data_IF_160236432229
#
_entry.id   IF_160236432229
#
_cell.length_a   1.000
_cell.length_b   1.000
_cell.length_c   1.000
_cell.angle_alpha   90.00
_cell.angle_beta   90.00
_cell.angle_gamma   90.00
#
_symmetry.space_group_name_H-M   'P 1'
#
loop_
_entity.id
_entity.type
_entity.pdbx_description
1 polymer ?
#
# COMPACT_ATOMS: atom_id res chain seq x y z
N UNK A 1 -20.79 -1.42 -6.49
CA UNK A 1 -19.81 -2.34 -5.45
C UNK A 1 -18.16 -2.07 -5.23
N UNK A 2 -17.70 -1.18 -6.23
CA UNK A 2 -16.20 -0.34 -6.19
C UNK A 2 -16.29 0.05 -4.47
N UNK A 3 -16.96 0.97 -4.21
CA UNK A 3 -16.70 1.69 -2.88
C UNK A 3 -17.08 0.42 -1.43
N UNK A 4 -17.53 -0.48 -1.67
CA UNK A 4 -17.84 -1.48 -0.55
C UNK A 4 -16.45 -2.14 -0.37
N UNK A 5 -15.55 -2.53 -1.39
CA UNK A 5 -14.38 -3.37 -1.72
C UNK A 5 -13.11 -2.29 -1.22
N UNK A 6 -13.22 -1.20 -1.24
CA UNK A 6 -12.55 0.09 -1.21
C UNK A 6 -12.48 0.20 0.59
N UNK A 7 -13.68 0.13 1.30
CA UNK A 7 -13.77 -0.07 2.45
C UNK A 7 -12.94 -1.03 3.21
N UNK A 8 -13.69 -2.20 2.49
CA UNK A 8 -13.01 -3.66 3.41
C UNK A 8 -11.59 -3.23 3.34
N UNK A 9 -11.02 -3.10 2.13
CA UNK A 9 -9.47 -3.08 1.80
C UNK A 9 -8.64 -2.50 3.00
N UNK A 10 -9.41 -1.20 2.77
CA UNK A 10 -8.39 0.10 3.96
C UNK A 10 -8.72 -0.51 5.50
N UNK A 11 -10.00 -1.57 5.47
CA UNK A 11 -10.34 -1.41 6.70
C UNK A 11 -9.22 -3.00 7.58
N UNK A 12 -9.13 -4.03 6.36
CA UNK A 12 -7.93 -5.29 6.83
C UNK A 12 -6.41 -4.30 6.41
N UNK A 13 -6.19 -3.17 5.92
CA UNK A 13 -4.81 -2.51 6.10
C UNK A 13 -4.51 -2.20 6.67
N UNK A 14 -5.58 -1.25 7.63
CA UNK A 14 -5.47 -0.69 8.78
C UNK A 14 -5.07 -1.76 10.21
N UNK A 15 -5.53 -2.47 10.03
CA UNK A 15 -5.53 -4.21 10.59
C UNK A 15 -4.25 -4.49 10.96
N UNK A 16 -3.86 -4.99 9.47
CA UNK A 16 -2.12 -5.19 8.96
C UNK A 16 -1.55 -4.57 9.98
N UNK A 17 -1.51 -3.40 9.72
CA UNK A 17 -0.50 -2.49 9.58
C UNK A 17 -0.43 -2.07 11.87
N UNK A 18 -1.88 -2.69 12.28
CA UNK A 18 -1.76 -2.39 13.56
C UNK A 18 -0.92 -3.78 14.05
N UNK A 19 -1.37 -5.34 13.50
CA UNK A 19 -0.55 -6.17 14.00
C UNK A 19 0.85 -6.02 13.52
N UNK A 20 1.51 -5.36 12.74
CA UNK A 20 2.98 -5.29 12.82
C UNK A 20 3.44 -4.34 13.34
N UNK A 21 3.20 -3.67 14.10
CA UNK A 21 3.43 -2.10 14.80
C UNK A 21 3.75 -1.37 14.17
N UNK A 22 2.91 -0.98 12.99
CA UNK A 22 2.83 0.56 12.39
C UNK A 22 1.36 0.84 12.64
N UNK A 23 0.88 0.83 13.63
CA UNK A 23 -0.05 2.04 14.18
C UNK A 23 0.44 3.05 15.41
N UNK A 24 -0.25 3.97 15.06
CA UNK A 24 -1.18 4.55 13.93
C UNK A 24 -0.45 4.94 12.57
N UNK A 25 -1.07 4.89 11.53
CA UNK A 25 -0.78 4.86 10.44
C UNK A 25 -0.56 6.51 9.95
N UNK A 26 0.37 7.47 9.59
CA UNK A 26 0.50 8.52 8.76
C UNK A 26 -0.25 8.56 7.47
N UNK A 27 -1.20 9.44 7.35
CA UNK A 27 -1.68 9.68 6.00
C UNK A 27 -0.92 9.29 4.44
N UNK A 28 0.58 9.61 4.73
CA UNK A 28 1.43 9.54 3.69
C UNK A 28 1.71 7.69 3.36
N UNK A 29 2.15 7.54 4.43
CA UNK A 29 2.54 5.96 5.15
C UNK A 29 0.79 5.13 4.18
N UNK A 30 -0.33 5.01 4.53
CA UNK A 30 -1.24 4.37 4.37
C UNK A 30 -1.48 4.78 2.79
N UNK A 31 -1.59 5.96 1.95
CA UNK A 31 -1.53 6.04 0.86
C UNK A 31 -0.96 5.31 0.21
N UNK A 32 0.63 5.04 0.34
CA UNK A 32 1.95 4.38 -0.31
C UNK A 32 1.73 3.02 0.11
N UNK A 33 0.78 2.16 1.10
CA UNK A 33 0.85 0.94 1.38
C UNK A 33 -0.24 0.53 0.82
N UNK A 34 -1.27 1.55 0.62
CA UNK A 34 -2.85 1.32 -1.07
C UNK A 34 -1.98 0.88 -2.15
N UNK A 35 -1.13 2.16 -2.49
CA UNK A 35 -0.23 2.10 -4.01
C UNK A 35 0.08 0.42 -3.85
N UNK A 36 1.28 0.09 -2.83
CA UNK A 36 1.98 -1.05 -3.18
C UNK A 36 1.44 -2.38 -3.16
N UNK A 37 0.22 -2.54 -2.28
CA UNK A 37 -0.88 -3.31 -2.13
C UNK A 37 -1.42 -3.59 -3.58
N UNK A 38 -2.24 -2.10 -4.29
CA UNK A 38 -2.57 -2.31 -5.72
C UNK A 38 -1.77 -3.28 -6.53
N UNK A 39 -0.72 -2.39 -6.77
CA UNK A 39 0.90 -2.91 -7.89
C UNK A 39 0.77 -4.31 -7.50
N UNK A 40 1.43 -5.13 -6.13
CA UNK A 40 1.62 -6.61 -6.24
C UNK A 40 0.01 -7.24 -5.82
N UNK A 41 -0.98 -6.90 -5.93
CA UNK A 41 -2.18 -7.60 -5.94
C UNK A 41 -2.36 -8.56 -6.98
N UNK A 42 -2.14 -8.55 -8.16
CA UNK A 42 -2.10 -9.54 -8.67
C UNK A 42 -1.15 -11.08 -8.62
N UNK A 43 0.20 -10.93 -8.19
CA UNK A 43 0.73 -11.73 -7.56
C UNK A 43 0.20 -12.74 -6.97
N UNK A 44 -0.87 -11.94 -5.76
CA UNK A 44 -1.85 -12.91 -5.18
C UNK A 44 -3.01 -13.30 -5.86
N UNK A 45 -2.96 -13.33 -7.07
CA UNK A 45 -4.23 -13.52 -8.04
C UNK A 45 -5.47 -12.33 -7.64
N UNK A 46 -4.78 -11.35 -6.57
CA UNK A 46 -6.21 -10.55 -6.03
C UNK A 46 -6.24 -9.63 -7.19
N UNK A 47 -7.61 -8.83 -7.00
CA UNK A 47 -7.70 -7.86 -8.22
C UNK A 47 -7.29 -6.21 -7.13
N UNK A 48 -6.77 -5.73 -8.09
CA UNK A 48 -6.17 -4.55 -7.48
C UNK A 48 -7.54 -3.56 -7.20
N UNK A 49 -7.73 -2.95 -6.18
CA UNK A 49 -8.91 -2.31 -5.81
C UNK A 49 -8.49 -0.53 -6.56
N UNK A 50 -7.48 -0.51 -6.90
CA UNK A 50 -7.70 0.73 -7.99
C UNK A 50 -6.27 0.89 -8.49
N UNK A 51 -6.82 0.81 -9.65
CA UNK A 51 -5.05 1.31 -10.41
C UNK A 51 -5.02 2.74 -10.94
N UNK A 52 -5.47 3.67 -10.74
CA UNK A 52 -5.18 4.89 -11.05
C UNK A 52 -5.04 5.54 -9.45
N UNK A 53 -3.69 6.53 -9.82
CA UNK A 53 -3.09 7.25 -8.55
C UNK A 53 -2.70 8.14 -9.41
N UNK A 54 -2.74 9.76 -8.68
CA UNK A 54 -2.08 11.16 -8.75
C UNK A 54 -0.35 10.91 -8.50
N UNK A 55 0.22 11.40 -9.47
CA UNK A 55 1.64 11.31 -8.78
C UNK A 55 1.51 12.81 -8.47
N UNK A 56 1.09 12.69 -6.90
CA UNK A 56 1.33 13.79 -6.14
C UNK A 56 2.78 14.40 -5.62
N UNK A 57 2.84 15.53 -5.49
CA UNK A 57 4.32 16.22 -4.67
C UNK A 57 4.99 15.36 -3.50
N UNK A 58 3.78 14.63 -2.65
CA UNK A 58 4.07 13.80 -1.31
C UNK A 58 4.33 12.52 -1.55
N UNK A 59 3.83 12.13 -2.58
CA UNK A 59 3.98 10.62 -3.32
C UNK A 59 2.77 9.80 -3.81
N UNK A 60 2.42 8.94 -3.74
CA UNK A 60 1.09 8.22 -4.10
C UNK A 60 -0.22 9.04 -3.94
N UNK A 61 -1.17 9.34 -4.52
CA UNK A 61 -1.97 10.40 -3.48
C UNK A 61 -3.32 9.56 -4.38
N UNK A 62 -4.68 8.88 -3.86
CA UNK A 62 -5.47 8.59 -4.19
C UNK A 62 -6.79 9.73 -3.38
N UNK A 63 -7.32 10.28 -3.96
CA UNK A 63 -8.59 11.38 -3.47
C UNK A 63 -9.78 10.16 -2.88
N UNK A 64 -10.23 9.27 -4.35
CA UNK A 64 -10.87 8.38 -3.44
C UNK A 64 -11.15 7.70 -2.45
N UNK A 65 -9.93 7.34 -2.16
CA UNK A 65 -9.16 6.43 -1.26
C UNK A 65 -9.27 7.01 0.43
N UNK A 66 -8.94 8.87 0.05
CA UNK A 66 -8.71 9.67 1.37
C UNK A 66 -10.25 10.42 1.69
N UNK A 67 -11.41 9.98 0.70
CA UNK A 67 -12.52 10.09 0.99
C UNK A 67 -13.45 9.03 1.59
N UNK A 68 -12.88 7.64 1.06
CA UNK A 68 -12.89 6.24 2.20
C UNK A 68 -12.61 6.27 3.31
N UNK A 69 -11.32 6.80 3.44
CA UNK A 69 -10.27 7.09 5.34
C UNK A 69 -11.54 7.96 6.08
N UNK A 70 -11.80 8.59 5.32
CA UNK A 70 -12.65 9.84 6.06
C UNK A 70 -14.01 9.56 6.76
N UNK A 71 -14.38 8.74 5.92
CA UNK A 71 -16.30 7.92 6.19
C UNK A 71 -15.90 6.80 6.91
N UNK A 72 -14.91 6.36 7.00
CA UNK A 72 -14.57 4.84 8.01
C UNK A 72 -13.79 5.28 9.32
N UNK A 73 -13.70 6.84 9.70
CA UNK A 73 -13.24 7.73 10.58
C UNK A 73 -14.36 8.15 11.18
N UNK A 74 -15.31 8.50 10.32
CA UNK A 74 -16.53 8.99 11.06
C UNK A 74 -17.77 7.99 11.77
N UNK A 75 -17.53 6.89 10.71
CA UNK A 75 -17.87 5.34 11.08
C UNK A 75 -17.84 5.13 12.59
N UNK A 76 -16.80 5.07 13.38
CA UNK A 76 -16.06 4.93 14.10
C UNK A 76 -15.17 3.72 13.72
N UNK A 77 -15.03 3.05 12.58
CA UNK A 77 -14.05 1.82 12.51
C UNK A 77 -12.40 2.75 12.13
N UNK A 78 -12.12 3.14 11.69
CA UNK A 78 -11.13 4.05 11.99
C UNK A 78 -11.06 4.73 13.22
N UNK A 79 -9.91 4.78 13.82
CA UNK A 79 -9.40 6.34 14.72
C UNK A 79 -8.83 7.11 13.82
N UNK A 80 -8.93 8.36 13.71
CA UNK A 80 -8.08 9.48 13.25
C UNK A 80 -7.83 10.12 14.60
N UNK A 81 -6.39 10.47 14.85
CA UNK A 81 -5.06 11.64 15.39
C UNK A 81 -4.46 12.34 14.61
N UNK A 82 -3.62 13.44 15.25
CA UNK A 82 -2.16 14.07 14.81
C UNK A 82 -3.23 15.22 13.83
N UNK A 83 -4.60 15.24 14.11
CA UNK A 83 -4.69 16.35 12.63
C UNK A 83 -4.38 18.03 12.83
N UNK A 84 -3.34 17.88 11.31
CA UNK A 84 -2.28 19.37 11.79
C UNK A 84 -2.48 19.45 10.62
N UNK A 85 -2.72 21.39 9.93
CA UNK A 85 -2.00 21.80 8.73
C UNK A 85 -0.57 22.14 8.75
N UNK A 86 -0.02 21.51 8.21
CA UNK A 86 1.81 21.41 7.94
C UNK A 86 2.00 22.30 6.43
N UNK A 87 2.95 22.78 6.60
CA UNK A 87 3.66 23.73 6.01
C UNK A 87 4.73 22.99 4.96
N UNK A 88 5.30 23.00 4.22
CA UNK A 88 6.70 22.47 3.25
C UNK A 88 7.00 23.11 2.13
N UNK A 89 8.04 22.95 1.76
CA UNK A 89 8.26 23.68 0.30
C UNK A 89 7.39 23.12 -0.64
N UNK A 90 6.30 22.14 -0.59
CA UNK A 90 5.84 22.07 -1.24
C UNK A 90 4.51 22.61 -1.08
N UNK A 91 4.12 23.30 -0.45
CA UNK A 91 3.19 24.11 0.26
C UNK A 91 2.24 23.53 1.34
N UNK A 92 0.76 24.09 1.30
CA UNK A 92 0.11 23.54 2.45
C UNK A 92 -0.44 22.23 2.14
N UNK A 93 -0.81 21.44 3.41
CA UNK A 93 -1.48 19.94 3.32
C UNK A 93 -1.56 20.16 4.81
N UNK A 94 -2.72 18.91 4.91
CA UNK A 94 -3.42 18.20 6.12
C UNK A 94 -2.41 16.85 5.93
N UNK A 95 -2.42 16.98 7.20
CA UNK A 95 -1.20 15.35 8.18
C UNK A 95 -2.96 14.99 8.98
N UNK A 96 -2.36 13.78 9.22
CA UNK A 96 -3.12 12.57 10.07
C UNK A 96 -2.67 11.17 9.86
N UNK A 97 -3.19 10.93 11.28
CA UNK A 97 -2.64 9.70 11.13
C UNK A 97 -4.33 8.85 11.91
N UNK A 98 -3.96 7.34 11.01
CA UNK A 98 -5.01 6.71 11.05
C UNK A 98 -4.41 5.64 11.75
N UNK A 99 -5.74 4.81 12.48
CA UNK A 99 -5.45 3.85 13.67
C UNK A 99 -6.76 3.07 13.93
N UNK A 100 -6.50 2.11 14.51
CA UNK A 100 -7.95 1.09 14.81
C UNK A 100 -8.97 1.91 15.48
N UNK A 101 -10.02 2.03 15.27
CA UNK A 101 -11.30 2.36 15.81
C UNK A 101 -12.47 1.28 16.72
N UNK A 102 -12.95 1.52 17.56
CA UNK A 102 -13.69 1.05 17.91
C UNK A 102 -14.88 -0.23 17.28
N UNK A 103 -15.40 0.14 16.48
CA UNK A 103 -16.21 -0.95 15.29
C UNK A 103 -14.84 -1.76 14.21
N UNK A 104 -13.68 -1.12 14.39
CA UNK A 104 -12.77 -2.09 13.32
C UNK A 104 -13.18 -3.41 13.61
N UNK A 105 -13.19 -4.06 14.80
CA UNK A 105 -13.03 -5.40 15.16
C UNK A 105 -14.79 -6.35 14.50
N UNK A 106 -15.66 -5.88 14.98
CA UNK A 106 -17.06 -6.17 14.48
C UNK A 106 -17.04 -6.39 13.27
N UNK A 107 -16.35 -5.04 12.33
CA UNK A 107 -16.39 -5.07 10.83
C UNK A 107 -15.63 -6.16 10.27
N UNK A 108 -14.49 -6.36 10.85
CA UNK A 108 -13.18 -7.25 10.44
C UNK A 108 -14.10 -8.90 10.06
N UNK A 109 -14.72 -8.90 11.78
CA UNK A 109 -15.08 -10.37 11.92
C UNK A 109 -16.57 -10.50 10.88
N UNK A 110 -17.25 -10.06 10.46
CA UNK A 110 -18.15 -9.69 9.29
C UNK A 110 -17.65 -10.28 8.31
N UNK A 111 -16.63 -9.48 7.51
CA UNK A 111 -15.77 -9.87 6.47
C UNK A 111 -15.16 -11.06 6.19
N UNK A 112 -14.30 -11.26 7.49
CA UNK A 112 -13.55 -12.87 7.76
C UNK A 112 -14.77 -13.97 7.00
N UNK A 113 -15.99 -13.92 7.35
CA UNK A 113 -16.61 -15.09 7.24
C UNK A 113 -17.05 -15.22 5.61
N UNK A 114 -16.21 -14.62 4.59
CA UNK A 114 -16.66 -14.86 3.41
C UNK A 114 -15.03 -15.10 2.93
N UNK A 115 -15.05 -16.30 1.77
CA UNK A 115 -13.59 -16.57 1.37
C UNK A 115 -12.86 -15.39 0.31
N UNK A 116 -13.81 -14.40 0.50
CA UNK A 116 -13.11 -12.93 0.07
C UNK A 116 -12.50 -12.42 0.92
N UNK A 117 -13.19 -12.24 1.90
CA UNK A 117 -12.84 -11.22 2.79
C UNK A 117 -11.27 -12.04 3.33
N UNK A 118 -11.21 -13.49 3.77
CA UNK A 118 -10.08 -14.26 4.09
C UNK A 118 -8.65 -14.30 3.37
N UNK A 119 -9.19 -13.98 1.90
CA UNK A 119 -7.80 -14.48 1.08
C UNK A 119 -7.26 -12.67 0.93
N UNK A 120 -7.73 -11.97 0.92
CA UNK A 120 -8.30 -10.41 0.64
C UNK A 120 -7.06 -10.17 2.46
N UNK A 121 -7.82 -10.69 3.35
CA UNK A 121 -7.18 -10.36 4.76
C UNK A 121 -5.72 -11.44 4.83
N UNK A 122 -5.96 -11.97 4.23
CA UNK A 122 -4.24 -12.66 4.67
C UNK A 122 -2.97 -12.21 3.82
N UNK A 123 -3.48 -11.57 2.54
CA UNK A 123 -3.06 -11.29 0.61
C UNK A 123 -2.52 -9.30 1.73
N UNK A 124 -3.42 -9.23 2.54
CA UNK A 124 -3.32 -7.70 2.75
C UNK A 124 -2.21 -7.75 4.05
N UNK A 125 -2.39 -8.72 5.08
CA UNK A 125 -1.11 -9.03 6.29
C UNK A 125 -0.04 -9.09 5.44
N UNK A 126 0.36 -10.02 4.69
CA UNK A 126 1.64 -10.32 3.83
C UNK A 126 2.21 -8.95 3.14
N UNK A 127 1.59 -8.06 2.44
CA UNK A 127 2.10 -6.36 2.31
C UNK A 127 2.86 -5.89 3.11
N UNK A 128 1.88 -5.59 4.36
CA UNK A 128 1.99 -5.62 5.51
C UNK A 128 3.07 -5.83 6.12
N UNK A 129 3.26 -7.12 6.62
CA UNK A 129 4.50 -7.68 7.01
C UNK A 129 6.01 -7.24 6.22
N UNK A 130 5.73 -7.63 4.59
CA UNK A 130 6.88 -7.11 4.04
C UNK A 130 7.19 -5.07 3.91
N UNK A 131 6.06 -4.55 4.28
CA UNK A 131 6.50 -3.53 4.64
C UNK A 131 6.79 -2.79 5.55
N UNK A 132 6.75 -3.52 6.96
CA UNK A 132 7.25 -3.44 8.10
C UNK A 132 8.78 -4.00 8.71
N UNK A 133 8.29 -4.80 7.43
CA UNK A 133 10.17 -5.53 7.41
C UNK A 133 11.57 -4.83 7.41
N UNK A 134 11.59 -3.18 6.46
CA UNK A 134 11.63 -2.11 6.14
C UNK A 134 12.40 -1.79 6.85
N UNK A 135 13.84 -0.57 6.87
CA UNK A 135 14.49 -0.01 7.89
C UNK A 135 14.65 0.90 7.83
N UNK A 136 14.50 2.22 8.51
CA UNK A 136 14.69 3.36 8.88
C UNK A 136 14.21 4.37 7.48
N UNK A 137 14.32 4.91 6.96
CA UNK A 137 13.88 5.77 5.80
C UNK A 137 13.33 5.16 4.98
N UNK A 138 13.92 3.88 4.54
CA UNK A 138 13.32 3.33 3.60
C UNK A 138 11.45 3.01 3.62
N UNK A 139 10.86 2.45 5.02
CA UNK A 139 9.55 2.55 5.17
C UNK A 139 8.66 3.94 4.94
N UNK A 140 9.31 5.14 4.43
CA UNK A 140 8.85 6.04 3.97
C UNK A 140 9.66 6.56 2.40
N UNK A 141 9.78 5.96 1.70
CA UNK A 141 10.70 6.39 0.61
C UNK A 141 10.49 4.69 -0.67
N UNK A 142 10.41 3.92 -0.08
CA UNK A 142 10.11 2.35 -1.10
C UNK A 142 9.04 3.01 -2.43
N UNK A 143 7.53 3.41 -2.25
CA UNK A 143 6.64 3.42 -2.93
C UNK A 143 6.91 4.41 -3.93
N UNK A 144 7.79 5.57 -3.80
CA UNK A 144 8.82 6.57 -4.58
C UNK A 144 9.61 5.90 -5.25
N UNK A 145 10.48 4.37 -4.99
CA UNK A 145 11.44 3.72 -5.80
C UNK A 145 10.61 2.66 -6.58
N UNK A 146 9.08 2.68 -6.17
CA UNK A 146 8.54 1.46 -7.25
C UNK A 146 8.76 1.69 -8.58
N UNK A 147 8.87 1.20 -9.69
CA UNK A 147 9.19 1.46 -11.15
C UNK A 147 7.93 1.65 -11.87
N UNK A 148 6.34 1.59 -11.04
CA UNK A 148 5.29 2.19 -11.48
C UNK A 148 5.42 3.42 -11.85
N UNK A 149 5.48 3.81 -10.08
CA UNK A 149 5.71 5.42 -9.69
C UNK A 149 6.97 6.33 -10.26
N UNK A 150 8.24 5.97 -10.28
CA UNK A 150 9.32 6.24 -10.27
C UNK A 150 9.60 6.21 -12.13
N UNK A 151 9.27 5.45 -12.81
CA UNK A 151 9.74 5.55 -14.30
C UNK A 151 8.14 6.37 -15.13
N UNK A 152 7.69 6.54 -14.73
CA UNK A 152 6.45 8.02 -14.61
C UNK A 152 6.96 9.00 -15.33
N UNK A 153 7.42 9.42 -16.71
CA UNK A 153 8.24 10.09 -16.69
C UNK A 153 6.89 11.48 -17.00
N UNK A 154 5.61 11.23 -16.45
CA UNK A 154 4.73 12.20 -16.30
C UNK A 154 5.23 12.87 -15.10
N UNK A 155 4.34 14.45 -15.33
CA UNK A 155 4.92 15.72 -14.53
C UNK A 155 4.21 15.02 -13.18
N UNK A 156 4.33 15.94 -12.41
CA UNK A 156 3.65 15.98 -10.88
C UNK A 156 2.57 16.59 -11.47
N UNK A 157 0.77 15.82 -10.63
CA UNK A 157 -0.53 16.01 -10.48
C UNK A 157 -1.18 15.27 -11.85
N UNK A 158 -0.15 14.67 -12.43
CA UNK A 158 -0.84 13.19 -13.53
C UNK A 158 -1.10 12.23 -13.09
N UNK A 159 -2.08 11.39 -13.91
CA UNK A 159 -2.34 10.26 -13.49
C UNK A 159 -0.90 9.29 -13.87
N UNK A 160 -0.89 8.03 -13.09
CA UNK A 160 -0.35 6.75 -13.69
C UNK A 160 -1.45 5.74 -13.63
N UNK A 161 -1.63 4.76 -14.52
CA UNK A 161 -2.31 3.86 -14.40
C UNK A 161 -1.42 2.67 -15.00
N UNK A 162 -2.12 1.40 -14.12
CA UNK A 162 -1.15 0.30 -13.80
C UNK A 162 -2.14 -0.85 -13.86
N UNK A 163 -3.57 -0.46 -14.64
CA UNK A 163 -4.64 -1.54 -14.89
C UNK A 163 -4.06 -2.91 -15.87
N UNK A 164 -3.36 -1.82 -16.92
CA UNK A 164 -2.83 -3.23 -17.76
C UNK A 164 -2.04 -3.84 -16.58
N UNK A 165 -1.49 -5.42 -17.28
CA UNK A 165 -0.72 -5.98 -16.02
C UNK A 165 0.38 -6.53 -17.20
N UNK A 166 0.29 -5.65 -18.15
CA UNK A 166 1.98 -5.75 -18.94
C UNK A 166 2.41 -4.39 -18.75
N UNK A 167 1.88 -3.46 -18.22
CA UNK A 167 2.41 -1.97 -17.68
C UNK A 167 2.62 -1.75 -16.57
N UNK A 168 2.13 -3.09 -15.56
CA UNK A 168 3.25 -3.04 -14.24
C UNK A 168 4.12 -4.09 -14.34
N UNK A 169 5.09 -2.09 -13.84
CA UNK A 169 6.47 -2.86 -13.51
C UNK A 169 7.17 -3.42 -12.49
N UNK A 170 6.01 -3.10 -11.23
CA UNK A 170 5.99 -3.83 -10.27
C UNK A 170 6.10 -5.45 -9.53
N UNK A 171 4.55 -6.03 -10.72
CA UNK A 171 4.64 -7.16 -10.53
C UNK A 171 5.57 -8.29 -11.35
N UNK A 172 6.17 -7.41 -12.70
CA UNK A 172 7.04 -7.44 -13.93
C UNK A 172 8.24 -7.76 -12.69
N UNK A 173 8.55 -6.85 -11.81
CA UNK A 173 9.99 -7.05 -10.81
C UNK A 173 9.67 -8.37 -10.27
N UNK A 174 9.13 -8.27 -9.41
CA UNK A 174 8.67 -9.01 -7.96
C UNK A 174 8.68 -10.74 -9.16
N UNK A 175 8.00 -11.16 -10.33
CA UNK A 175 8.28 -12.15 -10.64
C UNK A 175 9.40 -12.88 -11.73
N UNK A 176 10.24 -11.79 -11.86
CA UNK A 176 11.35 -11.79 -12.61
C UNK A 176 12.48 -12.83 -11.69
N UNK A 177 12.15 -12.67 -9.88
CA UNK A 177 13.24 -12.85 -9.26
C UNK A 177 12.80 -14.56 -9.26
N UNK A 178 11.91 -15.15 -10.35
CA UNK A 178 12.07 -16.53 -10.63
C UNK A 178 13.04 -17.31 -11.77
N UNK A 179 13.25 -15.96 -12.43
CA UNK A 179 14.27 -16.65 -13.62
C UNK A 179 15.79 -16.17 -13.27
N UNK A 180 16.00 -15.22 -11.93
CA UNK A 180 17.30 -14.91 -11.27
C UNK A 180 17.83 -15.76 -10.22
N UNK A 181 16.86 -16.53 -9.76
CA UNK A 181 17.23 -17.26 -8.86
C UNK A 181 17.64 -18.75 -9.30
N UNK A 182 17.93 -20.12 -8.98
CA UNK A 182 18.86 -21.12 -9.40
C UNK A 182 17.53 -21.89 -9.63
N UNK A 183 17.32 -22.52 -10.03
CA UNK A 183 15.68 -23.42 -10.63
C UNK A 183 15.46 -24.44 -9.52
N UNK A 184 15.99 -25.19 -8.16
CA UNK A 184 16.14 -25.47 -7.11
C UNK A 184 15.56 -24.50 -6.20
N UNK A 185 15.58 -23.30 -6.36
CA UNK A 185 14.96 -22.19 -5.13
C UNK A 185 13.65 -20.93 -6.15
N UNK A 186 12.88 -22.61 -6.51
CA UNK A 186 11.48 -21.27 -6.89
C UNK A 186 10.71 -20.79 -5.59
N UNK A 187 10.67 -19.23 -5.57
CA UNK A 187 10.28 -18.54 -4.52
C UNK A 187 8.49 -18.95 -4.73
N UNK A 188 8.07 -18.83 -3.52
CA UNK A 188 6.56 -18.89 -3.37
C UNK A 188 5.94 -17.23 -3.68
N UNK A 189 5.17 -16.88 -3.62
CA UNK A 189 4.40 -15.57 -3.69
C UNK A 189 4.54 -14.54 -2.52
N UNK A 190 5.03 -15.38 -1.14
CA UNK A 190 4.93 -14.14 -0.24
C UNK A 190 6.76 -14.37 -0.40
N UNK A 191 7.79 -15.14 -0.76
CA UNK A 191 8.92 -15.14 -0.74
C UNK A 191 8.95 -13.48 -2.26
N UNK A 192 8.47 -13.86 -2.92
CA UNK A 192 8.50 -12.90 -4.32
C UNK A 192 8.07 -11.78 -3.92
N UNK A 193 7.28 -11.34 -2.86
CA UNK A 193 7.05 -10.39 -2.23
C UNK A 193 7.74 -9.62 -1.34
N UNK A 194 8.22 -10.27 -0.55
CA UNK A 194 9.31 -9.80 0.42
C UNK A 194 10.73 -9.41 -0.27
N UNK A 195 11.03 -10.58 -1.17
CA UNK A 195 12.33 -10.22 -2.16
C UNK A 195 12.67 -8.68 -3.02
N UNK A 196 10.88 -8.28 -3.63
CA UNK A 196 10.26 -7.42 -4.15
C UNK A 196 10.78 -6.14 -2.88
N UNK A 197 10.30 -6.01 -1.69
CA UNK A 197 10.03 -5.39 -0.67
C UNK A 197 11.88 -5.02 -0.34
N UNK A 198 12.65 -6.03 -0.37
CA UNK A 198 14.26 -5.85 -0.01
C UNK A 198 15.27 -5.17 -1.28
N UNK A 199 14.09 -5.47 -2.63
CA UNK A 199 14.78 -4.59 -3.68
C UNK A 199 14.88 -3.52 -3.63
N UNK A 200 13.37 -3.15 -3.69
CA UNK A 200 13.23 -1.77 -3.61
C UNK A 200 14.05 -0.65 -2.51
N UNK A 201 14.48 -1.37 -0.86
CA UNK A 201 15.24 -1.13 0.51
C UNK A 201 16.22 -0.62 -0.60
N UNK A 202 16.96 -1.85 -0.99
CA UNK A 202 18.37 -1.77 -1.66
C UNK A 202 18.76 -0.47 -2.61
N UNK A 203 17.28 0.13 -3.12
CA UNK A 203 17.30 1.12 -4.38
C UNK A 203 17.61 2.07 -3.62
N UNK A 204 16.37 2.34 -2.30
CA UNK A 204 16.77 3.58 -1.45
C UNK A 204 17.92 3.93 -0.76
N UNK A 205 18.59 2.38 -0.76
CA UNK A 205 19.54 2.37 0.05
C UNK A 205 20.50 3.15 -0.71
N UNK A 206 21.00 2.61 -2.28
CA UNK A 206 22.00 3.01 -2.78
C UNK A 206 21.84 4.65 -3.18
N UNK A 207 20.67 5.23 -3.39
CA UNK A 207 20.66 6.71 -3.76
C UNK A 207 20.32 7.87 -2.57
N UNK A 208 20.85 7.04 -1.40
CA UNK A 208 21.21 8.06 -0.52
C UNK A 208 23.28 7.92 -0.15
N UNK A 209 24.02 7.36 -0.92
CA UNK A 209 25.07 7.32 -0.84
C UNK A 209 25.63 8.38 -2.34
#
# INVERSE_FOLDING_TARGET
MLVFTTRVWLTFLVDAAYRAGLNPLSKRRLHRLVFLSNCLAPLFEATPNTAQIVKYKHGPFYPLIQWELDRLATMGVLAISNIAYTHDELGWWVSADYGVGVKMESVLSHCRRSAYGQRLGEYLAEVVAGFASLRGAALDEVALRDENYDRSGTSDDSFIDFSDQEENFSLKTALAFRTVLPDELVPTRKEELFLYMRFLEAVVTKKAI
#
